data_IF_182199295777
#
_entry.id   IF_182199295777
#
_cell.length_a   1.000
_cell.length_b   1.000
_cell.length_c   1.000
_cell.angle_alpha   90.00
_cell.angle_beta   90.00
_cell.angle_gamma   90.00
#
_symmetry.space_group_name_H-M   'P 1'
#
loop_
_entity.id
_entity.type
_entity.pdbx_description
1 polymer ?
#
# COMPACT_ATOMS: atom_id res chain seq x y z
N UNK A 1 -1.46 15.87 -4.11
CA UNK A 1 -0.63 15.12 -3.83
C UNK A 1 -1.17 14.32 -4.18
N UNK A 2 0.23 13.47 -5.07
CA UNK A 2 0.57 11.97 -5.14
C UNK A 2 1.48 11.02 -4.50
N UNK A 3 1.43 10.13 -4.05
CA UNK A 3 2.13 9.06 -3.06
C UNK A 3 2.42 7.99 -3.74
N UNK A 4 3.89 7.26 -3.52
CA UNK A 4 3.99 6.16 -3.56
C UNK A 4 4.64 5.71 -2.25
N UNK A 5 4.30 4.17 -1.75
CA UNK A 5 4.31 4.10 -0.57
C UNK A 5 5.54 2.89 -0.45
N UNK A 6 5.76 2.47 0.31
CA UNK A 6 6.27 0.99 0.40
C UNK A 6 5.70 -0.02 1.61
N UNK A 7 5.34 -0.68 1.29
CA UNK A 7 4.15 -1.77 2.12
C UNK A 7 5.54 -2.63 3.39
N UNK A 8 5.59 -2.07 4.81
CA UNK A 8 5.97 -2.58 5.87
C UNK A 8 5.33 -2.82 6.59
N UNK A 9 5.38 -4.41 6.57
CA UNK A 9 4.87 -5.04 7.74
C UNK A 9 3.11 -4.78 7.16
N UNK A 10 1.65 -4.06 7.70
CA UNK A 10 0.74 -3.53 7.64
C UNK A 10 0.68 -2.34 7.57
N UNK A 11 1.58 -1.81 7.43
CA UNK A 11 1.24 -0.06 7.02
C UNK A 11 2.52 0.26 5.82
N UNK A 12 2.22 1.36 5.19
CA UNK A 12 2.58 2.03 3.75
C UNK A 12 3.33 2.85 4.05
N UNK A 13 4.70 3.36 4.01
CA UNK A 13 5.67 3.88 4.65
C UNK A 13 5.84 5.20 3.18
N UNK A 14 5.18 6.52 2.98
CA UNK A 14 5.25 6.75 1.82
C UNK A 14 7.16 7.17 1.30
N UNK A 15 7.34 6.86 0.20
CA UNK A 15 8.87 6.86 -0.45
C UNK A 15 8.62 7.58 -1.96
N UNK A 16 8.41 8.01 -1.82
CA UNK A 16 7.80 8.99 -2.99
C UNK A 16 6.85 9.91 -3.13
N UNK A 17 6.65 11.08 -3.61
CA UNK A 17 5.49 11.79 -3.95
C UNK A 17 5.35 13.71 -4.07
N UNK A 18 4.54 14.16 -4.89
CA UNK A 18 4.90 15.22 -5.76
C UNK A 18 3.42 15.98 -5.17
N UNK A 19 3.40 17.12 -4.59
CA UNK A 19 2.78 18.11 -4.43
C UNK A 19 2.12 18.58 -5.65
N UNK A 20 1.25 18.89 -6.43
CA UNK A 20 0.74 19.51 -7.75
C UNK A 20 -0.67 21.18 -7.37
N UNK A 21 -0.38 21.74 -7.85
CA UNK A 21 -1.79 22.69 -8.07
C UNK A 21 -2.75 22.31 -8.41
N UNK A 22 -4.19 22.33 -7.99
CA UNK A 22 -5.06 21.13 -8.37
C UNK A 22 -5.11 21.92 -10.07
N UNK A 23 -5.19 23.17 -10.41
CA UNK A 23 -4.93 24.16 -11.70
C UNK A 23 -4.26 23.07 -12.47
N UNK A 24 -3.19 22.68 -12.01
CA UNK A 24 -2.37 22.17 -12.87
C UNK A 24 -3.15 20.28 -13.18
N UNK A 25 -3.41 20.09 -12.64
CA UNK A 25 -3.53 18.50 -12.75
C UNK A 25 -5.01 18.36 -13.53
N UNK A 26 -5.96 19.55 -13.99
CA UNK A 26 -7.17 19.28 -14.79
C UNK A 26 -6.81 18.96 -16.07
N UNK A 27 -7.43 18.00 -16.49
CA UNK A 27 -7.42 17.27 -17.65
C UNK A 27 -5.98 16.90 -17.62
N UNK A 28 -5.32 16.60 -16.98
CA UNK A 28 -3.85 16.18 -16.87
C UNK A 28 -3.28 15.15 -15.92
N UNK A 29 -4.36 14.68 -14.77
CA UNK A 29 -3.73 14.09 -14.02
C UNK A 29 -2.97 12.48 -13.78
N UNK A 30 -3.31 11.94 -15.11
CA UNK A 30 -3.29 10.77 -15.73
C UNK A 30 -1.71 10.87 -16.07
N UNK A 31 -1.68 11.49 -16.79
CA UNK A 31 -0.11 11.91 -17.05
C UNK A 31 1.04 12.25 -15.96
N UNK A 32 0.40 12.83 -15.31
CA UNK A 32 1.33 13.17 -14.18
C UNK A 32 1.61 12.06 -12.80
N UNK A 33 0.24 11.24 -12.75
CA UNK A 33 0.16 9.55 -12.05
C UNK A 33 1.52 8.77 -12.99
N UNK A 34 1.55 8.40 -14.21
CA UNK A 34 2.46 7.81 -14.72
C UNK A 34 3.67 8.61 -14.69
N UNK A 35 4.15 9.68 -14.77
CA UNK A 35 5.04 10.09 -14.70
C UNK A 35 5.83 10.39 -12.96
N UNK A 36 5.43 9.96 -12.25
CA UNK A 36 5.46 10.19 -10.26
C UNK A 36 5.67 8.26 -10.25
N UNK A 37 5.08 7.35 -11.25
CA UNK A 37 4.79 6.12 -10.89
C UNK A 37 5.93 5.77 -11.56
N UNK A 38 6.40 5.77 -12.67
CA UNK A 38 7.71 5.93 -13.21
C UNK A 38 9.15 6.12 -12.83
N UNK A 39 8.93 7.39 -12.07
CA UNK A 39 10.33 8.11 -11.44
C UNK A 39 10.64 7.13 -10.00
N UNK A 40 9.35 6.78 -9.30
CA UNK A 40 8.94 6.15 -8.24
C UNK A 40 9.85 4.38 -8.30
N UNK A 41 9.18 3.76 -9.04
CA UNK A 41 8.71 2.54 -9.45
C UNK A 41 10.69 2.03 -10.25
N UNK A 42 10.78 3.26 -10.79
CA UNK A 42 12.47 2.95 -11.56
C UNK A 42 13.05 3.10 -10.97
N UNK A 43 13.34 3.87 -10.06
CA UNK A 43 14.00 4.39 -8.86
C UNK A 43 14.40 3.15 -7.87
N UNK A 44 13.36 2.39 -7.82
CA UNK A 44 13.63 1.55 -6.82
C UNK A 44 14.30 -0.21 -7.53
N UNK A 45 13.58 -0.03 -8.23
CA UNK A 45 13.68 -1.23 -9.49
C UNK A 45 15.19 -1.56 -9.69
N UNK A 46 15.84 0.16 -10.09
CA UNK A 46 17.55 0.09 -9.82
C UNK A 46 17.65 -0.53 -8.72
N UNK A 47 17.39 -0.59 -7.63
CA UNK A 47 18.35 -0.13 -6.62
C UNK A 47 18.21 -2.02 -6.10
N UNK A 48 16.80 -2.38 -6.27
CA UNK A 48 16.60 -4.15 -5.58
C UNK A 48 15.95 -4.98 -6.66
N UNK A 49 16.16 -4.51 -7.78
CA UNK A 49 15.57 -5.47 -8.77
C UNK A 49 14.03 -5.52 -9.23
N UNK A 50 13.77 -5.42 -10.80
CA UNK A 50 12.40 -5.35 -10.68
C UNK A 50 11.28 -6.30 -10.59
N UNK A 51 12.36 -7.55 -10.73
CA UNK A 51 11.46 -9.02 -10.23
C UNK A 51 11.08 -8.88 -8.81
N UNK A 52 11.82 -7.98 -7.93
CA UNK A 52 11.43 -7.72 -6.04
C UNK A 52 10.65 -7.02 -6.09
N UNK A 53 9.47 -6.36 -7.51
CA UNK A 53 8.70 -5.81 -7.45
C UNK A 53 7.19 -6.14 -7.54
N UNK A 54 6.06 -5.33 -6.13
CA UNK A 54 4.96 -6.24 -6.59
C UNK A 54 4.47 -4.59 -6.35
N UNK A 55 3.46 -3.91 -7.79
CA UNK A 55 2.99 -3.14 -7.76
C UNK A 55 1.28 -2.89 -7.21
N UNK A 56 0.47 -2.18 -6.37
CA UNK A 56 -0.66 -2.48 -6.13
C UNK A 56 -1.09 -1.44 -6.04
N UNK A 57 -2.52 -1.25 -6.76
CA UNK A 57 -2.73 -0.20 -6.84
C UNK A 57 -4.70 -0.01 -7.41
N UNK A 58 -5.63 0.71 -6.55
CA UNK A 58 -6.84 1.02 -6.48
C UNK A 58 -7.52 0.91 -7.82
N UNK A 59 -8.73 0.52 -8.13
CA UNK A 59 -9.58 0.58 -9.11
C UNK A 59 -9.01 1.96 -9.95
N UNK A 60 -9.47 3.35 -9.66
CA UNK A 60 -9.35 4.35 -10.04
C UNK A 60 -7.50 4.42 -10.71
N UNK A 61 -6.48 3.72 -10.46
CA UNK A 61 -5.32 3.48 -11.14
C UNK A 61 -5.72 2.73 -12.68
N UNK A 62 -6.18 1.76 -12.75
CA UNK A 62 -6.60 0.52 -13.48
C UNK A 62 -7.07 1.31 -15.10
N UNK A 63 -5.88 1.21 -15.89
CA UNK A 63 -5.77 1.40 -17.24
C UNK A 63 -4.33 1.09 -18.10
N UNK A 64 -4.65 1.17 -19.48
CA UNK A 64 -3.83 0.33 -20.50
C UNK A 64 -2.66 1.26 -20.41
N UNK A 65 -2.53 2.47 -20.20
CA UNK A 65 -1.23 3.07 -20.09
C UNK A 65 -0.05 2.73 -18.64
N UNK A 66 -0.89 2.49 -17.90
CA UNK A 66 -0.27 2.29 -16.60
C UNK A 66 -0.14 0.69 -16.52
N UNK A 67 -0.85 -0.22 -17.08
CA UNK A 67 0.01 -1.69 -17.37
C UNK A 67 0.61 -1.65 -18.18
N UNK A 68 0.82 -1.13 -19.30
CA UNK A 68 2.03 -0.55 -19.98
C UNK A 68 3.51 -0.50 -19.37
N UNK A 69 2.96 0.77 -18.94
CA UNK A 69 4.29 1.28 -17.78
C UNK A 69 4.83 0.29 -17.05
N UNK A 70 4.24 -0.24 -16.30
CA UNK A 70 4.24 -1.42 -15.04
C UNK A 70 5.14 -2.80 -16.43
N UNK A 71 4.43 -2.98 -16.89
CA UNK A 71 5.06 -4.21 -18.11
C UNK A 71 6.63 -3.82 -18.49
N UNK A 72 6.55 -2.37 -19.13
CA UNK A 72 8.12 -1.90 -19.46
C UNK A 72 9.24 -1.77 -18.39
N UNK A 73 8.93 -1.30 -17.12
CA UNK A 73 9.31 -1.58 -16.01
C UNK A 73 10.12 -2.75 -15.38
N UNK A 74 9.39 -3.68 -16.16
CA UNK A 74 9.63 -5.34 -16.23
C UNK A 74 9.19 -5.69 -14.45
N UNK A 75 8.21 -4.99 -13.85
CA UNK A 75 7.38 -5.21 -12.17
C UNK A 75 6.36 -6.18 -12.68
N UNK A 76 6.29 -6.53 -11.48
CA UNK A 76 4.91 -7.49 -11.31
C UNK A 76 3.62 -6.45 -10.55
N UNK A 77 2.23 -5.80 -11.43
CA UNK A 77 1.41 -5.58 -10.41
C UNK A 77 0.23 -6.79 -10.10
N UNK A 78 -0.49 -5.99 -9.48
CA UNK A 78 -1.99 -6.63 -8.48
C UNK A 78 -2.11 -5.32 -8.20
N UNK A 79 -3.61 -5.29 -9.73
CA UNK A 79 -4.26 -4.18 -9.55
C UNK A 79 -6.03 -4.44 -9.73
N UNK A 80 -6.34 -3.53 -8.82
CA UNK A 80 -7.96 -4.09 -8.95
C UNK A 80 -8.87 -2.67 -9.89
N UNK A 81 -9.24 -3.66 -10.50
CA UNK A 81 -10.08 -3.32 -11.88
C UNK A 81 -11.91 -3.00 -11.50
N UNK A 82 -12.15 -2.08 -12.62
CA UNK A 82 -14.01 -2.16 -12.41
C UNK A 82 -14.44 -3.15 -12.59
N UNK A 83 -15.99 -3.59 -11.79
CA UNK A 83 -16.98 -4.51 -12.73
C UNK A 83 -17.46 -4.46 -14.06
N UNK A 84 -16.93 -3.37 -14.45
CA UNK A 84 -17.57 -3.28 -16.08
C UNK A 84 -16.35 -3.69 -16.64
N UNK A 85 -15.44 -3.36 -16.51
CA UNK A 85 -14.33 -3.92 -17.32
C UNK A 85 -14.79 -4.83 -18.13
N UNK A 86 -13.97 -4.50 -19.62
CA UNK A 86 -14.01 -6.04 -20.66
C UNK A 86 -12.83 -6.82 -20.71
N UNK A 87 -13.02 -7.84 -20.82
CA UNK A 87 -12.15 -9.30 -21.43
C UNK A 87 -12.79 -9.97 -21.92
N UNK A 88 -11.57 -10.69 -23.01
CA UNK A 88 -11.99 -11.66 -23.74
C UNK A 88 -12.03 -12.92 -23.74
N UNK A 89 -13.27 -13.62 -22.82
CA UNK A 89 -13.41 -14.80 -22.05
C UNK A 89 -14.04 -15.66 -23.22
N UNK A 90 -13.57 -17.07 -23.38
CA UNK A 90 -14.10 -17.79 -24.29
C UNK A 90 -14.71 -17.25 -25.74
N UNK A 91 -14.04 -17.00 -26.23
CA UNK A 91 -14.03 -16.17 -27.87
C UNK A 91 -14.84 -14.88 -27.57
N UNK A 92 -15.47 -14.71 -26.47
CA UNK A 92 -16.37 -13.57 -26.52
C UNK A 92 -16.23 -12.11 -25.73
N UNK A 93 -15.97 -10.97 -26.03
CA UNK A 93 -15.90 -9.91 -24.77
C UNK A 93 -17.04 -10.15 -23.78
N UNK A 94 -16.71 -9.93 -22.58
CA UNK A 94 -17.81 -9.57 -21.76
C UNK A 94 -17.06 -9.18 -20.18
N UNK A 95 -18.15 -8.51 -19.67
CA UNK A 95 -17.93 -7.64 -18.27
C UNK A 95 -17.53 -8.54 -17.45
N UNK A 96 -16.38 -8.41 -16.79
CA UNK A 96 -15.95 -8.88 -15.71
C UNK A 96 -16.77 -9.42 -14.63
N UNK A 97 -17.80 -8.23 -14.66
CA UNK A 97 -18.61 -8.48 -13.70
C UNK A 97 -19.25 -9.94 -13.68
N UNK A 98 -19.40 -10.28 -15.28
CA UNK A 98 -20.52 -11.47 -15.92
C UNK A 98 -20.15 -12.71 -15.34
N UNK A 99 -18.33 -12.56 -15.00
CA UNK A 99 -17.68 -13.70 -14.82
C UNK A 99 -18.30 -14.67 -13.67
N UNK A 100 -18.72 -15.60 -13.61
CA UNK A 100 -19.70 -15.94 -12.15
C UNK A 100 -18.59 -16.80 -11.26
N UNK A 101 -18.89 -16.64 -9.99
CA UNK A 101 -18.47 -17.86 -9.25
C UNK A 101 -18.89 -19.37 -9.33
N UNK A 102 -18.42 -20.21 -9.32
CA UNK A 102 -18.71 -21.92 -8.79
C UNK A 102 -19.39 -21.87 -7.35
N UNK A 103 -20.30 -21.95 -7.35
CA UNK A 103 -21.57 -22.39 -6.36
C UNK A 103 -21.01 -21.39 -5.24
N UNK A 104 -20.32 -21.62 -3.96
CA UNK A 104 -20.00 -21.01 -3.09
C UNK A 104 -18.76 -20.46 -2.83
N UNK A 105 -17.88 -20.59 -3.80
CA UNK A 105 -16.34 -20.40 -3.97
C UNK A 105 -16.45 -19.11 -3.52
N UNK A 106 -15.19 -18.93 -2.59
CA UNK A 106 -14.68 -17.37 -2.40
C UNK A 106 -13.55 -16.58 -2.97
N UNK A 107 -13.16 -17.91 -4.14
CA UNK A 107 -11.94 -16.86 -4.50
C UNK A 107 -12.04 -18.08 -6.33
N UNK A 108 -11.82 -17.27 -7.37
CA UNK A 108 -11.77 -17.93 -8.59
C UNK A 108 -10.81 -16.95 -9.50
N UNK A 109 -9.67 -18.23 -10.14
CA UNK A 109 -8.97 -17.53 -11.06
C UNK A 109 -9.49 -17.63 -12.48
N UNK A 110 -9.82 -16.79 -13.50
CA UNK A 110 -10.20 -17.24 -14.56
C UNK A 110 -8.97 -17.40 -16.00
N UNK A 111 -7.95 -17.19 -15.26
CA UNK A 111 -6.62 -17.07 -16.02
C UNK A 111 -5.93 -16.45 -16.50
N UNK A 112 -5.29 -16.50 -18.13
CA UNK A 112 -4.90 -15.12 -18.75
C UNK A 112 -6.09 -14.55 -20.07
N UNK A 113 -6.90 -13.42 -19.52
CA UNK A 113 -7.37 -13.02 -20.90
C UNK A 113 -6.78 -11.80 -21.11
N UNK A 114 -7.31 -11.49 -22.42
CA UNK A 114 -7.23 -9.86 -22.96
C UNK A 114 -8.03 -8.77 -22.63
N UNK A 115 -7.52 -7.71 -22.45
CA UNK A 115 -8.34 -6.54 -21.81
C UNK A 115 -8.32 -5.73 -23.14
N UNK A 116 -9.30 -4.75 -23.63
CA UNK A 116 -8.94 -3.98 -24.65
C UNK A 116 -8.78 -4.32 -25.73
N UNK A 117 -10.01 -3.88 -26.78
CA UNK A 117 -9.93 -4.94 -28.37
C UNK A 117 -8.71 -4.17 -29.02
N UNK A 118 -8.55 -2.41 -28.77
CA UNK A 118 -7.56 -1.43 -29.81
C UNK A 118 -6.24 -2.25 -29.35
N UNK A 119 -5.67 -2.28 -27.62
CA UNK A 119 -4.38 -2.06 -27.40
C UNK A 119 -4.45 -3.85 -26.17
N UNK A 120 -4.61 -4.82 -26.81
CA UNK A 120 -4.71 -6.22 -26.03
C UNK A 120 -3.64 -5.95 -24.57
N UNK A 121 -3.88 -6.21 -23.89
CA UNK A 121 -3.12 -6.35 -22.40
C UNK A 121 -3.68 -7.62 -22.06
N UNK A 122 -2.48 -8.72 -21.86
CA UNK A 122 -2.67 -10.16 -21.19
C UNK A 122 -2.55 -9.85 -19.79
N UNK A 123 -3.78 -9.75 -19.68
CA UNK A 123 -3.91 -9.85 -17.59
C UNK A 123 -4.95 -11.20 -17.45
N UNK A 124 -3.93 -11.89 -16.21
CA UNK A 124 -4.33 -12.77 -15.18
C UNK A 124 -5.77 -12.11 -14.43
N UNK A 125 -6.27 -12.55 -14.73
CA UNK A 125 -7.93 -12.16 -13.77
C UNK A 125 -7.78 -13.63 -12.73
N UNK A 126 -8.10 -12.70 -11.63
CA UNK A 126 -8.76 -13.43 -10.40
C UNK A 126 -10.41 -12.59 -9.40
N UNK A 127 -11.03 -13.24 -9.24
CA UNK A 127 -12.36 -12.77 -8.76
C UNK A 127 -11.94 -13.00 -7.19
N UNK A 128 -12.74 -12.41 -6.05
CA UNK A 128 -12.37 -12.64 -4.62
C UNK A 128 -13.33 -12.10 -4.07
N UNK A 129 -14.14 -12.74 -2.93
CA UNK A 129 -15.13 -11.90 -2.17
C UNK A 129 -14.22 -11.72 -0.81
N UNK A 130 -14.37 -10.48 -0.51
CA UNK A 130 -13.26 -10.05 0.52
C UNK A 130 -13.67 -8.78 0.75
N UNK A 131 -13.28 -8.54 2.32
CA UNK A 131 -14.08 -7.59 3.34
C UNK A 131 -12.97 -6.38 2.88
N UNK A 132 -13.58 -5.23 2.84
CA UNK A 132 -13.24 -4.08 2.92
C UNK A 132 -12.46 -2.91 4.95
N UNK A 133 -11.79 -2.16 4.66
CA UNK A 133 -11.69 -1.75 6.14
C UNK A 133 -12.61 -1.24 7.12
N UNK A 134 -13.79 -1.63 6.49
CA UNK A 134 -15.22 -1.28 7.13
C UNK A 134 -15.39 -2.27 7.47
N UNK A 135 -14.96 -3.66 7.40
CA UNK A 135 -15.87 -5.21 7.61
C UNK A 135 -16.58 -5.04 6.31
N UNK A 136 -17.42 -4.66 5.16
CA UNK A 136 -18.47 -4.42 4.49
C UNK A 136 -17.34 -5.63 3.66
N UNK A 137 -18.43 -6.61 3.42
CA UNK A 137 -18.42 -8.04 2.23
C UNK A 137 -18.34 -7.09 0.62
N UNK A 138 -17.45 -7.17 -0.16
CA UNK A 138 -17.49 -6.91 -1.69
C UNK A 138 -16.77 -7.90 -2.49
N UNK A 139 -16.91 -7.43 -3.53
CA UNK A 139 -15.85 -8.34 -4.58
C UNK A 139 -14.53 -7.46 -5.29
N UNK A 140 -13.89 -8.11 -5.49
CA UNK A 140 -12.48 -7.47 -5.93
C UNK A 140 -12.34 -8.44 -6.85
N UNK A 141 -12.34 -7.51 -8.10
CA UNK A 141 -11.84 -7.62 -9.91
C UNK A 141 -10.27 -7.32 -9.58
N UNK A 142 -9.34 -8.50 -9.18
CA UNK A 142 -8.29 -8.46 -9.56
C UNK A 142 -7.10 -8.74 -11.46
N UNK A 143 -6.48 -7.97 -11.30
CA UNK A 143 -5.88 -8.45 -12.72
C UNK A 143 -4.16 -8.41 -12.75
N UNK A 144 -3.51 -8.75 -13.06
CA UNK A 144 -2.07 -8.74 -12.66
C UNK A 144 -1.25 -9.60 -13.78
N UNK A 145 0.08 -9.36 -14.32
CA UNK A 145 0.57 -9.51 -15.51
C UNK A 145 1.41 -10.49 -15.31
N UNK A 146 1.11 -11.46 -14.14
CA UNK A 146 2.16 -13.01 -13.75
C UNK A 146 0.78 -13.91 -13.25
N UNK A 147 0.82 -14.95 -13.46
CA UNK A 147 -0.22 -16.06 -12.53
C UNK A 147 -0.27 -16.00 -11.21
N UNK A 148 -1.32 -15.69 -10.58
CA UNK A 148 -1.44 -15.82 -9.57
C UNK A 148 -2.98 -16.43 -8.97
N UNK A 149 -2.75 -17.22 -7.90
CA UNK A 149 -3.79 -17.86 -7.43
C UNK A 149 -4.98 -17.06 -6.97
N UNK A 150 -5.98 -16.91 -7.56
CA UNK A 150 -6.73 -15.85 -6.53
C UNK A 150 -7.20 -15.67 -4.73
N UNK A 151 -6.62 -16.66 -4.37
CA UNK A 151 -6.34 -16.17 -2.79
C UNK A 151 -5.26 -15.49 -2.57
N UNK A 152 -3.91 -15.98 -3.48
CA UNK A 152 -2.57 -15.20 -3.44
C UNK A 152 -2.53 -13.34 -3.45
N UNK A 153 -3.50 -13.40 -5.21
CA UNK A 153 -3.16 -12.09 -5.27
C UNK A 153 -3.93 -11.76 -4.49
N UNK A 154 -5.38 -11.89 -3.67
CA UNK A 154 -6.06 -11.21 -2.88
C UNK A 154 -5.83 -11.00 -1.70
N UNK A 155 -4.92 -11.60 -1.06
CA UNK A 155 -3.86 -11.20 -0.10
C UNK A 155 -3.05 -10.17 -0.21
N UNK A 156 -2.07 -10.52 -1.26
CA UNK A 156 -0.86 -9.15 -1.62
C UNK A 156 -1.77 -7.84 -2.33
N UNK A 157 -2.62 -7.92 -2.85
CA UNK A 157 -3.94 -6.76 -2.68
C UNK A 157 -4.04 -5.88 -1.40
N UNK A 158 -4.63 -6.97 -0.70
CA UNK A 158 -4.96 -6.39 0.88
C UNK A 158 -3.56 -5.56 1.76
N UNK A 159 -2.75 -5.70 1.32
CA UNK A 159 -1.67 -5.07 2.05
C UNK A 159 -1.68 -3.33 1.29
N UNK A 160 -2.66 -3.34 0.18
CA UNK A 160 -2.62 -1.72 -0.31
C UNK A 160 -3.43 -1.05 1.32
N UNK A 161 -4.17 -1.67 1.82
CA UNK A 161 -4.73 -1.02 2.59
C UNK A 161 -3.79 -0.37 3.82
N UNK A 162 -2.42 -0.51 3.75
CA UNK A 162 -1.79 -0.26 4.67
C UNK A 162 -1.52 1.78 4.25
N UNK A 163 -2.09 1.73 3.27
CA UNK A 163 -1.77 3.04 3.00
C UNK A 163 -2.97 3.72 3.63
N UNK A 164 -4.38 3.34 3.64
CA UNK A 164 -5.08 3.91 4.15
C UNK A 164 -5.11 4.10 5.93
N UNK A 165 -4.40 3.19 6.23
CA UNK A 165 -3.86 2.99 7.76
C UNK A 165 -2.94 4.25 8.02
N UNK A 166 -1.97 4.14 7.46
CA UNK A 166 -0.72 5.38 7.06
C UNK A 166 -1.21 6.31 6.46
N UNK A 167 -2.33 6.95 5.69
CA UNK A 167 -2.46 8.33 6.20
C UNK A 167 -3.82 8.66 7.41
N UNK A 168 -4.50 7.58 7.93
CA UNK A 168 -5.25 7.45 9.25
C UNK A 168 -4.65 8.07 10.32
N UNK A 169 -3.34 6.91 10.52
CA UNK A 169 -2.32 7.64 11.88
C UNK A 169 -1.86 9.05 11.31
N UNK A 170 -1.53 9.27 9.78
CA UNK A 170 -0.98 10.33 10.08
C UNK A 170 -2.19 11.92 10.33
N UNK A 171 -3.55 11.96 9.86
CA UNK A 171 -4.39 12.70 10.83
C UNK A 171 -4.72 12.36 11.87
N UNK A 172 -4.82 11.21 12.59
CA UNK A 172 -5.01 11.34 13.93
C UNK A 172 -3.87 11.74 14.71
N UNK A 173 -2.51 11.02 14.35
CA UNK A 173 -1.58 10.92 15.71
C UNK A 173 -0.43 12.32 15.24
N UNK A 174 -0.09 12.40 13.99
CA UNK A 174 0.81 13.15 13.61
C UNK A 174 0.33 14.91 13.09
N UNK A 175 -0.93 14.95 13.71
CA UNK A 175 -1.45 16.20 13.46
C UNK A 175 -1.98 17.00 11.89
N UNK A 176 -1.62 15.47 10.68
CA UNK A 176 -1.84 16.39 9.52
C UNK A 176 -3.08 16.77 9.32
N UNK A 177 -4.32 16.58 9.64
CA UNK A 177 -5.73 16.96 9.76
C UNK A 177 -5.79 18.60 10.05
N UNK A 178 -4.59 18.91 10.82
CA UNK A 178 -4.91 20.64 11.73
C UNK A 178 -3.78 21.35 11.08
N UNK A 179 -3.18 21.13 10.30
CA UNK A 179 -2.11 21.57 9.23
C UNK A 179 -2.85 22.53 8.24
N UNK A 180 -2.53 23.84 8.60
CA UNK A 180 -2.86 24.88 7.37
C UNK A 180 -1.77 25.08 6.96
N UNK A 181 -1.69 24.90 5.48
CA UNK A 181 -0.22 25.32 4.97
C UNK A 181 -1.40 25.37 3.63
N UNK A 182 -0.85 26.73 2.96
CA UNK A 182 -1.38 27.43 1.71
C UNK A 182 -0.20 26.70 1.10
N UNK A 183 0.54 26.76 1.15
CA UNK A 183 2.13 26.35 -0.02
C UNK A 183 2.59 25.06 0.13
N UNK A 184 2.45 24.96 -1.26
CA UNK A 184 2.66 23.67 -2.06
C UNK A 184 4.18 22.83 -1.49
N UNK A 185 4.96 23.61 -1.71
CA UNK A 185 6.63 23.61 -1.00
C UNK A 185 6.53 23.27 0.39
N UNK A 186 6.16 23.73 0.98
CA UNK A 186 5.86 23.85 2.71
C UNK A 186 4.82 22.66 2.84
N UNK A 187 3.82 22.14 2.20
CA UNK A 187 2.86 20.54 2.22
C UNK A 187 4.27 19.42 1.85
N UNK A 188 4.79 19.60 0.94
CA UNK A 188 5.76 18.75 0.56
C UNK A 188 7.07 18.68 1.21
N UNK A 189 7.67 19.82 2.28
CA UNK A 189 8.37 19.23 3.16
C UNK A 189 7.60 19.04 4.23
N UNK A 190 6.57 19.50 4.71
CA UNK A 190 5.69 18.49 6.16
C UNK A 190 5.57 17.36 5.61
N UNK A 191 5.26 16.89 4.32
CA UNK A 191 5.38 15.77 3.96
C UNK A 191 6.43 14.49 3.78
N UNK A 192 7.85 15.08 3.98
CA UNK A 192 8.87 14.21 4.39
C UNK A 192 9.09 14.50 5.69
N UNK A 193 8.71 15.20 6.34
CA UNK A 193 8.38 14.98 7.97
C UNK A 193 7.85 13.99 8.10
N UNK A 194 6.42 14.05 7.87
CA UNK A 194 5.55 13.02 8.22
C UNK A 194 6.33 11.59 7.85
N UNK A 195 7.04 11.42 6.48
CA UNK A 195 7.51 9.84 5.52
C UNK A 195 8.54 8.93 6.83
N UNK A 196 9.52 10.57 7.09
CA UNK A 196 10.48 9.64 8.01
C UNK A 196 10.03 9.49 9.38
N UNK A 197 8.68 10.23 10.14
CA UNK A 197 8.27 9.75 11.41
C UNK A 197 7.45 8.50 11.63
N UNK A 198 6.48 8.43 10.08
CA UNK A 198 5.78 7.12 9.73
C UNK A 198 6.84 5.67 10.30
N UNK A 199 8.39 6.21 8.98
CA UNK A 199 9.26 5.05 9.00
C UNK A 199 9.93 4.79 10.82
N UNK A 200 10.36 5.83 11.18
CA UNK A 200 10.62 5.44 12.33
C UNK A 200 9.75 4.95 13.04
N UNK A 201 8.53 5.13 13.55
CA UNK A 201 7.39 5.08 14.33
C UNK A 201 7.11 3.60 13.78
N UNK A 202 7.06 2.87 12.76
CA UNK A 202 6.58 1.85 12.21
C UNK A 202 7.97 0.92 12.54
N UNK A 203 9.36 1.19 12.48
CA UNK A 203 10.47 0.39 12.54
C UNK A 203 10.53 -0.13 13.70
N UNK A 204 10.42 0.84 14.53
CA UNK A 204 10.01 1.28 16.25
C UNK A 204 8.89 -0.20 16.77
N UNK A 205 7.76 0.50 16.11
CA UNK A 205 6.93 -0.78 16.50
C UNK A 205 7.04 -2.36 16.42
N UNK A 206 7.73 -2.50 14.78
CA UNK A 206 7.67 -3.66 14.34
C UNK A 206 8.81 -4.27 15.82
N UNK A 207 10.39 -3.41 16.08
CA UNK A 207 11.64 -3.99 16.78
C UNK A 207 10.55 -4.34 18.10
N UNK A 208 9.60 -3.66 18.59
CA UNK A 208 8.81 -4.16 19.92
C UNK A 208 8.10 -5.25 20.29
N UNK A 209 7.47 -5.17 18.78
CA UNK A 209 6.42 -6.51 18.56
C UNK A 209 7.45 -7.57 18.29
N UNK A 210 8.74 -7.65 17.96
CA UNK A 210 9.16 -8.52 17.96
C UNK A 210 9.96 -9.25 18.94
N UNK A 211 10.79 -8.19 19.93
CA UNK A 211 11.29 -8.82 21.12
C UNK A 211 10.62 -9.33 22.24
N UNK A 212 9.09 -8.68 21.82
CA UNK A 212 7.84 -9.78 22.86
C UNK A 212 8.47 -9.73 24.57
N UNK A 213 9.22 -8.70 24.80
CA UNK A 213 9.69 -8.99 26.68
C UNK A 213 8.48 -8.89 27.57
N UNK A 214 8.66 -8.87 28.87
CA UNK A 214 7.74 -8.60 29.44
C UNK A 214 7.01 -7.59 30.12
N UNK A 215 8.33 -6.41 29.47
CA UNK A 215 7.63 -4.94 29.87
C UNK A 215 7.19 -4.67 28.37
N UNK A 216 7.51 -5.19 27.19
CA UNK A 216 6.33 -4.75 25.90
C UNK A 216 5.63 -5.53 25.91
N UNK A 217 5.24 -6.81 26.82
CA UNK A 217 3.87 -7.07 27.00
C UNK A 217 2.61 -6.48 28.19
N UNK A 218 3.47 -6.14 29.04
CA UNK A 218 2.81 -5.73 29.52
C UNK A 218 2.40 -4.01 29.95
N UNK A 219 2.97 -3.44 28.37
CA UNK A 219 2.90 -2.44 27.72
C UNK A 219 1.81 -2.42 26.72
N UNK A 220 1.81 -3.34 25.95
CA UNK A 220 1.14 -3.85 24.69
C UNK A 220 -0.50 -3.94 25.41
N UNK A 221 -0.91 -4.75 26.57
CA UNK A 221 -1.78 -4.30 27.14
C UNK A 221 -2.61 -3.22 28.11
N UNK A 222 -1.78 -2.24 27.86
CA UNK A 222 -1.96 -1.11 28.51
C UNK A 222 -2.84 -0.18 27.71
N UNK A 223 -2.12 -0.22 26.18
CA UNK A 223 -2.42 0.56 24.92
C UNK A 223 -3.66 -0.72 24.04
N UNK A 224 -4.02 -1.61 24.39
CA UNK A 224 -4.76 -2.42 24.03
C UNK A 224 -6.27 -2.10 24.49
N UNK A 225 -6.88 -0.91 23.59
CA UNK A 225 -8.44 -0.63 23.53
C UNK A 225 -8.91 -2.08 23.44
N UNK A 226 -9.93 -2.37 24.09
CA UNK A 226 -10.65 -3.60 24.48
C UNK A 226 -11.91 -3.96 23.46
N UNK A 227 -11.69 -3.31 22.18
CA UNK A 227 -12.77 -3.19 21.46
C UNK A 227 -13.26 -4.87 20.76
N UNK A 228 -13.59 -5.43 20.92
CA UNK A 228 -14.51 -6.83 20.46
C UNK A 228 -13.56 -7.83 20.80
N UNK A 229 -12.82 -8.09 21.73
CA UNK A 229 -12.05 -9.24 21.53
C UNK A 229 -10.83 -9.50 20.68
N UNK A 230 -10.74 -8.68 19.67
CA UNK A 230 -9.14 -8.86 18.99
C UNK A 230 -8.60 -7.35 19.12
N UNK A 231 -7.29 -7.90 19.79
CA UNK A 231 -6.16 -6.62 20.13
C UNK A 231 -5.33 -6.14 18.30
N UNK A 232 -5.95 -5.21 17.95
CA UNK A 232 -5.41 -4.13 16.57
C UNK A 232 -4.35 -3.36 17.19
N UNK A 233 -3.18 -3.82 17.47
CA UNK A 233 -2.44 -2.37 17.59
C UNK A 233 -1.73 -1.88 16.78
N UNK A 234 -1.79 -0.75 16.22
CA UNK A 234 -1.57 -0.13 15.50
C UNK A 234 0.05 0.37 16.06
N UNK A 235 1.47 -0.12 14.70
CA UNK A 235 2.57 0.31 15.23
C UNK A 235 2.46 1.86 15.50
N UNK A 236 1.69 2.59 15.17
CA UNK A 236 2.16 3.97 15.50
C UNK A 236 1.70 4.50 16.66
N UNK A 237 0.32 3.78 17.49
CA UNK A 237 -0.49 3.98 18.49
C UNK A 237 0.30 3.63 19.33
N UNK A 238 0.86 2.18 19.82
CA UNK A 238 2.17 1.74 20.09
C UNK A 238 3.04 2.95 21.16
N UNK A 239 3.75 3.40 19.54
CA UNK A 239 4.81 4.09 19.73
C UNK A 239 4.64 5.46 20.11
N UNK A 240 3.28 6.11 19.96
CA UNK A 240 3.03 7.53 20.50
C UNK A 240 2.40 7.00 21.90
N UNK A 241 1.76 6.14 22.11
CA UNK A 241 1.82 5.75 23.44
C UNK A 241 3.19 5.62 25.01
N UNK A 242 3.99 4.74 24.21
CA UNK A 242 5.06 5.00 24.96
C UNK A 242 6.38 5.94 25.08
N UNK A 243 6.14 6.63 23.74
CA UNK A 243 6.77 8.26 23.78
C UNK A 243 5.50 9.18 24.97
N UNK A 244 4.23 8.86 25.00
CA UNK A 244 3.63 9.71 26.07
C UNK A 244 3.80 8.96 27.70
N UNK A 245 4.60 7.63 27.75
CA UNK A 245 4.06 7.15 29.16
C UNK A 245 4.86 6.89 29.58
N UNK A 246 6.57 6.43 29.09
CA UNK A 246 7.58 5.91 29.11
C UNK A 246 9.04 6.32 28.67
N UNK A 247 9.89 7.04 29.28
CA UNK A 247 10.95 7.45 28.51
C UNK A 247 12.03 6.64 28.72
N UNK A 248 12.12 5.92 29.81
CA UNK A 248 12.63 4.62 30.23
C UNK A 248 12.41 3.46 29.22
N UNK A 249 11.86 3.27 28.60
CA UNK A 249 11.62 2.28 27.10
C UNK A 249 12.01 2.78 25.98
N UNK A 250 11.78 4.01 25.92
CA UNK A 250 12.19 4.97 24.55
C UNK A 250 13.85 4.78 24.42
N UNK A 251 14.06 5.53 25.61
CA UNK A 251 15.70 5.40 26.05
C UNK A 251 16.17 4.01 25.54
N UNK A 252 15.37 2.64 26.28
CA UNK A 252 16.08 0.98 25.65
C UNK A 252 15.90 0.91 24.31
N UNK A 253 15.03 1.85 23.43
CA UNK A 253 14.72 0.85 22.41
C UNK A 253 15.86 2.13 21.22
N UNK A 254 16.17 3.16 21.77
CA UNK A 254 16.95 3.91 20.60
C UNK A 254 18.43 3.43 20.09
N UNK A 255 18.79 2.96 21.16
CA UNK A 255 20.23 1.51 20.50
C UNK A 255 20.28 0.83 19.39
N UNK A 256 19.25 0.25 19.61
CA UNK A 256 18.51 -0.68 18.46
C UNK A 256 17.78 -0.33 17.41
N UNK A 257 17.09 0.89 16.74
CA UNK A 257 17.06 1.38 16.02
C UNK A 257 18.49 2.16 14.85
N UNK A 258 19.19 2.52 16.02
CA UNK A 258 20.11 3.38 15.45
C UNK A 258 21.22 1.98 14.82
N UNK A 259 21.41 1.11 15.00
CA UNK A 259 21.68 -0.16 15.17
C UNK A 259 21.73 -0.74 13.55
N UNK A 260 20.02 -0.68 13.50
CA UNK A 260 19.13 -1.22 12.65
C UNK A 260 19.04 0.02 11.12
N UNK A 261 19.67 1.05 11.55
CA UNK A 261 19.29 2.30 10.81
C UNK A 261 20.45 1.71 9.85
N UNK A 262 22.11 1.87 10.77
CA UNK A 262 23.28 2.19 10.05
C UNK A 262 23.30 0.75 9.36
N UNK A 263 22.81 -0.58 9.76
CA UNK A 263 23.08 -1.55 8.66
C UNK A 263 22.46 -1.73 7.25
N UNK A 264 20.93 -0.76 7.79
CA UNK A 264 20.37 -0.59 6.73
C UNK A 264 21.03 0.52 5.84
N UNK A 265 21.52 1.37 6.41
CA UNK A 265 22.25 1.96 5.31
C UNK A 265 24.01 1.71 4.65
N UNK A 266 24.75 0.62 5.47
CA UNK A 266 25.81 0.04 5.27
C UNK A 266 25.37 -0.91 4.33
N UNK A 267 23.99 -1.51 4.15
CA UNK A 267 23.59 -2.41 2.98
C UNK A 267 23.28 -1.64 1.52
N UNK A 268 23.40 -0.27 1.46
CA UNK A 268 22.66 0.61 0.39
C UNK A 268 24.07 1.13 -0.55
N UNK A 269 24.89 1.09 0.27
CA UNK A 269 26.44 1.94 -0.06
C UNK A 269 27.29 0.36 -0.88
#
# INVERSE_FOLDING_TARGET
>A
MLVVSLVVGRRAVPMYWRAYDASVLKGRMKRYELAVIRRAVGRVARAVGSRRIIVTADRGFADVALFTLLNQLGVTFIIRVQAGTHVAFQGKWRKLGQLRFRGNERHRSFGALSSCESCPQRLWVSKSRARDTKGNWGIWHLVSNRPYAAPAAANEYGRRFGCEEGFRDAKWWLGFAKARIAQIKAWSRMFALFAIALLVMTSLGSTLLLTQGPRAKALLRRVVSRRRGRCELGLVSVMVSLLQQDKTLYNALCPHVKLKLEATLANVS
#
